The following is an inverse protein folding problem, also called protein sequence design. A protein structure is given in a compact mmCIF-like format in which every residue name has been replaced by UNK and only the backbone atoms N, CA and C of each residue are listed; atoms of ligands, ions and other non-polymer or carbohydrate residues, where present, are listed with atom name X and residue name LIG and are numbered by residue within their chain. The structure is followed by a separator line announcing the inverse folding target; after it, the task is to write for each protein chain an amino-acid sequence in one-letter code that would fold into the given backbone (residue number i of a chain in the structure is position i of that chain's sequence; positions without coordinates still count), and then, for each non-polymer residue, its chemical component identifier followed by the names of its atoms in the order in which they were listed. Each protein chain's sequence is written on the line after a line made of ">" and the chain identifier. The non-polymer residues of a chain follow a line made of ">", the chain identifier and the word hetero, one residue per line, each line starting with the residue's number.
data_IF_368624546270
#
_entry.id   IF_368624546270
#
_cell.length_a   1.000
_cell.length_b   1.000
_cell.length_c   1.000
_cell.angle_alpha   90.00
_cell.angle_beta   90.00
_cell.angle_gamma   90.00
#
_symmetry.space_group_name_H-M   'P 1'
#
loop_
_entity.id
_entity.type
_entity.pdbx_description
1 polymer ?
#
# COMPACT_ATOMS: atom_id res chain seq x y z
N UNK A 1 -3.45 -17.04 4.34
CA UNK A 1 -2.68 -17.61 2.96
C UNK A 1 -2.10 -16.69 2.17
N UNK A 2 -1.09 -16.84 0.63
CA UNK A 2 -1.14 -15.96 -0.08
C UNK A 2 -1.51 -16.86 -1.72
N UNK A 3 -1.35 -15.83 -2.51
CA UNK A 3 -1.65 -16.19 -3.95
C UNK A 3 -0.97 -15.08 -5.13
N UNK A 4 -0.75 -15.70 -6.05
CA UNK A 4 -0.10 -15.21 -7.33
C UNK A 4 -1.71 -14.26 -8.11
N UNK A 5 -1.35 -13.13 -8.76
CA UNK A 5 -2.16 -13.17 -9.90
C UNK A 5 -2.00 -14.17 -11.64
N UNK A 6 -0.93 -14.73 -11.42
CA UNK A 6 -0.27 -15.24 -12.90
C UNK A 6 -1.11 -17.14 -12.33
N UNK A 7 -1.69 -16.96 -11.12
CA UNK A 7 -2.53 -18.78 -10.93
C UNK A 7 -4.02 -18.68 -12.01
N UNK A 8 -4.50 -17.25 -12.44
CA UNK A 8 -5.48 -16.97 -13.14
C UNK A 8 -7.07 -16.93 -12.27
N UNK A 9 -7.89 -16.47 -12.87
CA UNK A 9 -9.20 -16.03 -11.96
C UNK A 9 -9.72 -16.99 -11.72
N UNK A 10 -9.59 -18.33 -12.77
CA UNK A 10 -10.45 -19.86 -12.28
C UNK A 10 -10.05 -20.02 -11.13
N UNK A 11 -8.91 -20.06 -10.82
CA UNK A 11 -8.07 -20.95 -9.50
C UNK A 11 -8.23 -19.58 -8.25
N UNK A 12 -8.07 -18.66 -8.58
CA UNK A 12 -8.28 -17.54 -7.48
C UNK A 12 -9.57 -17.86 -6.85
N UNK A 13 -11.19 -18.08 -7.83
CA UNK A 13 -12.32 -17.76 -7.76
C UNK A 13 -12.30 -19.21 -6.87
N UNK A 14 -11.61 -20.19 -7.31
CA UNK A 14 -11.49 -21.88 -5.92
C UNK A 14 -11.00 -21.52 -4.82
N UNK A 15 -9.86 -20.79 -4.65
CA UNK A 15 -9.39 -20.74 -3.36
C UNK A 15 -10.35 -19.25 -2.76
N UNK A 16 -10.53 -18.26 -3.29
CA UNK A 16 -11.43 -18.01 -2.58
C UNK A 16 -12.70 -18.10 -1.56
N UNK A 17 -13.53 -19.02 -2.50
CA UNK A 17 -13.95 -19.91 -2.07
C UNK A 17 -13.77 -20.90 -0.64
N UNK A 18 -13.02 -21.24 -1.27
CA UNK A 18 -12.36 -22.07 -0.08
C UNK A 18 -11.45 -21.29 1.30
N UNK A 19 -11.16 -19.95 1.14
CA UNK A 19 -10.84 -19.58 2.07
C UNK A 19 -11.77 -18.87 3.41
N UNK A 20 -12.97 -18.45 2.43
CA UNK A 20 -14.32 -18.34 3.51
C UNK A 20 -14.75 -19.61 4.18
N UNK A 21 -14.84 -20.87 3.50
CA UNK A 21 -15.73 -21.52 4.06
C UNK A 21 -14.52 -22.14 5.25
N UNK A 22 -13.10 -22.16 5.46
CA UNK A 22 -11.94 -22.35 6.12
C UNK A 22 -12.01 -21.01 6.73
N UNK A 23 -12.43 -20.13 6.69
CA UNK A 23 -11.87 -18.58 8.00
C UNK A 23 -10.56 -18.40 7.88
N UNK A 24 -9.99 -18.51 6.30
CA UNK A 24 -8.91 -18.17 6.28
C UNK A 24 -8.25 -16.42 4.99
N UNK A 25 -7.73 -15.52 5.72
CA UNK A 25 -7.51 -14.54 5.10
C UNK A 25 -7.11 -14.96 3.93
N UNK A 26 -7.28 -14.35 2.62
CA UNK A 26 -6.54 -14.03 1.38
C UNK A 26 -5.58 -13.26 1.15
N UNK A 27 -4.30 -12.91 1.07
CA UNK A 27 -3.66 -12.09 0.20
C UNK A 27 -3.61 -12.04 -1.12
N UNK A 28 -3.55 -11.42 -1.81
CA UNK A 28 -3.37 -10.98 -3.71
C UNK A 28 -2.13 -10.85 -3.82
N UNK A 29 -0.74 -11.04 -4.30
CA UNK A 29 0.22 -10.64 -4.88
C UNK A 29 -0.18 -10.36 -6.00
N UNK A 30 0.34 -9.45 -7.04
CA UNK A 30 -0.05 -8.66 -8.45
C UNK A 30 1.14 -9.31 -9.50
N UNK A 31 1.32 -10.24 -9.57
CA UNK A 31 2.25 -10.79 -10.46
C UNK A 31 2.45 -10.67 -11.47
N UNK A 32 3.36 -10.15 -12.51
CA UNK A 32 2.67 -10.17 -13.88
C UNK A 32 1.92 -9.03 -13.93
N UNK A 33 1.32 -8.24 -13.68
CA UNK A 33 0.10 -7.36 -13.55
C UNK A 33 0.73 -6.17 -14.45
N UNK A 34 1.75 -5.86 -14.54
CA UNK A 34 2.13 -4.54 -14.69
C UNK A 34 2.77 -4.55 -16.61
N UNK A 35 2.90 -6.78 -17.06
CA UNK A 35 3.07 -6.62 -18.86
C UNK A 35 2.16 -6.20 -19.22
N UNK A 36 0.78 -5.96 -18.45
CA UNK A 36 -0.70 -5.33 -19.45
C UNK A 36 -1.44 -4.04 -18.71
N UNK A 37 -0.80 -3.56 -17.59
CA UNK A 37 -1.35 -2.20 -16.23
C UNK A 37 -0.69 -1.20 -17.04
N UNK A 38 0.67 -1.20 -17.35
CA UNK A 38 1.96 0.11 -17.11
C UNK A 38 1.17 0.91 -18.51
N UNK A 39 1.56 0.45 -19.46
CA UNK A 39 1.33 1.44 -20.66
C UNK A 39 0.24 2.07 -21.33
N UNK A 40 0.00 3.69 -20.78
CA UNK A 40 -1.56 4.45 -21.03
C UNK A 40 -1.75 4.18 -22.29
N UNK A 41 -1.71 3.81 -23.58
CA UNK A 41 -2.08 3.60 -24.61
C UNK A 41 -2.15 2.48 -24.98
N UNK A 42 -1.99 1.45 -24.21
CA UNK A 42 -2.66 -0.23 -24.67
C UNK A 42 -2.59 -0.91 -23.41
N UNK A 43 -3.73 -1.44 -23.40
CA UNK A 43 -3.61 -2.88 -22.40
C UNK A 43 -4.58 -2.67 -21.37
N UNK A 44 -4.58 -2.78 -19.79
CA UNK A 44 -6.06 -2.63 -19.29
C UNK A 44 -5.17 -2.11 -17.90
N UNK A 45 -5.83 -0.74 -17.70
CA UNK A 45 -5.39 -0.23 -16.15
C UNK A 45 -5.75 -0.96 -14.55
N UNK A 46 -4.94 -0.81 -13.99
CA UNK A 46 -4.66 -1.67 -13.00
C UNK A 46 -6.31 -1.55 -12.19
N UNK A 47 -7.12 -0.54 -12.14
CA UNK A 47 -8.29 -0.01 -11.56
C UNK A 47 -9.69 -1.24 -11.90
N UNK A 48 -9.71 -1.71 -12.89
CA UNK A 48 -9.85 -2.66 -13.66
C UNK A 48 -10.17 -3.79 -13.09
N UNK A 49 -8.66 -4.17 -12.97
CA UNK A 49 -8.46 -5.36 -12.25
C UNK A 49 -8.53 -5.59 -10.69
N UNK A 50 -8.54 -4.40 -9.74
CA UNK A 50 -8.53 -3.98 -8.59
C UNK A 50 -9.89 -4.21 -8.21
N UNK A 51 -11.12 -3.96 -9.07
CA UNK A 51 -12.69 -4.49 -9.42
C UNK A 51 -12.56 -6.33 -9.22
N UNK A 52 -11.97 -6.39 -10.33
CA UNK A 52 -12.23 -7.78 -10.77
C UNK A 52 -11.89 -8.56 -9.47
N UNK A 53 -10.50 -8.84 -8.66
CA UNK A 53 -9.84 -8.60 -7.67
C UNK A 53 -11.32 -8.84 -6.43
N UNK A 54 -11.74 -7.45 -6.07
CA UNK A 54 -12.53 -7.56 -5.15
C UNK A 54 -13.59 -8.10 -5.40
N UNK A 55 -14.77 -8.51 -6.44
CA UNK A 55 -15.26 -9.64 -6.85
C UNK A 55 -15.28 -11.22 -6.81
N UNK A 56 -13.72 -11.24 -7.39
CA UNK A 56 -13.31 -12.90 -7.46
C UNK A 56 -13.26 -13.05 -5.51
N UNK A 57 -13.19 -11.98 -4.72
CA UNK A 57 -12.95 -12.31 -3.10
C UNK A 57 -11.91 -12.22 -2.73
N UNK A 58 -11.33 -11.61 -2.55
CA UNK A 58 -9.32 -11.69 -2.19
C UNK A 58 -9.94 -10.15 -0.70
N UNK A 59 -8.44 -10.80 -0.12
CA UNK A 59 -9.16 -10.03 0.94
C UNK A 59 -8.06 -8.83 1.44
N UNK A 60 -7.19 -9.27 0.48
CA UNK A 60 -5.48 -7.93 0.20
C UNK A 60 -5.40 -8.01 -1.58
N UNK A 61 -4.88 -6.64 -1.73
CA UNK A 61 -4.49 -6.29 -2.62
C UNK A 61 -2.91 -5.76 -2.92
N UNK A 62 -2.09 -5.57 -3.50
CA UNK A 62 -0.84 -4.76 -3.67
C UNK A 62 -1.71 -3.82 -4.68
N UNK A 63 -1.56 -2.77 -4.16
CA UNK A 63 -2.38 -1.40 -4.97
C UNK A 63 -1.47 0.03 -4.88
N UNK A 64 -0.03 -0.08 -4.52
CA UNK A 64 1.58 0.82 -4.91
C UNK A 64 1.47 1.36 -4.17
N UNK A 65 2.66 2.27 -3.99
CA UNK A 65 3.18 2.62 -2.94
C UNK A 65 3.04 4.58 -3.49
N UNK A 66 3.56 4.26 -4.58
CA UNK A 66 3.86 6.05 -5.37
C UNK A 66 5.04 6.69 -4.95
N UNK A 67 5.74 6.51 -3.44
CA UNK A 67 6.81 6.70 -3.31
C UNK A 67 7.81 5.82 -3.27
N UNK A 68 7.64 4.26 -3.39
CA UNK A 68 8.52 3.29 -3.44
C UNK A 68 9.06 3.03 -4.72
N UNK A 69 9.87 2.21 -4.72
CA UNK A 69 11.14 1.93 -6.09
C UNK A 69 9.65 1.50 -7.38
N UNK A 70 8.63 1.14 -7.11
CA UNK A 70 7.63 0.48 -8.52
C UNK A 70 6.20 2.20 -8.80
N UNK A 71 6.41 1.77 -10.14
CA UNK A 71 5.60 3.22 -10.51
C UNK A 71 4.11 3.32 -9.87
N UNK A 72 3.77 4.19 -9.80
CA UNK A 72 2.97 5.16 -8.95
C UNK A 72 2.26 6.55 -8.97
N UNK A 73 1.39 6.99 -9.97
CA UNK A 73 1.36 8.18 -10.12
C UNK A 73 0.09 8.37 -8.72
N UNK A 74 0.59 9.67 -7.57
CA UNK A 74 -0.65 9.58 -6.81
C UNK A 74 -2.16 9.57 -6.62
N UNK A 75 -2.37 10.46 -7.95
CA UNK A 75 -4.26 10.36 -8.68
C UNK A 75 -4.84 9.52 -8.57
N UNK A 76 -3.88 8.58 -9.94
CA UNK A 76 -4.40 7.11 -10.14
C UNK A 76 -4.19 6.06 -9.12
N UNK A 77 -3.47 6.28 -7.94
CA UNK A 77 -3.37 4.96 -7.01
C UNK A 77 -4.85 5.23 -6.17
N UNK A 78 -4.70 6.63 -5.63
CA UNK A 78 -5.87 6.97 -5.00
C UNK A 78 -7.12 6.30 -5.58
N UNK A 79 -7.26 6.34 -6.96
CA UNK A 79 -8.35 5.66 -7.41
C UNK A 79 -8.22 4.53 -7.19
N UNK A 80 -7.19 3.37 -7.22
CA UNK A 80 -7.16 2.35 -6.43
C UNK A 80 -7.29 1.83 -5.66
N UNK A 81 -7.47 2.44 -4.80
CA UNK A 81 -7.39 2.38 -3.13
C UNK A 81 -9.31 2.82 -3.04
N UNK A 82 -9.55 3.78 -3.40
CA UNK A 82 -11.07 3.93 -3.26
C UNK A 82 -11.79 3.29 -4.18
N UNK A 83 -11.45 2.33 -5.16
CA UNK A 83 -12.08 1.27 -5.70
C UNK A 83 -12.03 -0.27 -4.64
N UNK A 84 -10.82 -0.39 -3.53
CA UNK A 84 -10.68 -1.28 -3.34
C UNK A 84 -11.39 -1.34 -2.04
N UNK A 85 -11.67 0.17 -1.03
CA UNK A 85 -12.20 -0.04 -0.04
C UNK A 85 -13.89 0.83 0.42
N UNK A 86 -13.87 1.49 -0.98
CA UNK A 86 -15.34 1.88 -0.68
C UNK A 86 -16.92 1.16 -1.21
N UNK A 87 -17.53 1.72 -0.28
CA UNK A 87 -18.74 1.06 -0.35
C UNK A 87 -19.66 1.92 -1.93
N UNK A 88 -19.62 3.11 -2.09
CA UNK A 88 -19.79 4.10 -3.13
C UNK A 88 -18.90 5.01 -3.99
N UNK A 89 -18.27 5.03 -4.92
CA UNK A 89 -17.55 5.44 -5.76
C UNK A 89 -17.87 6.41 -6.58
N UNK A 90 -18.20 8.05 -6.29
CA UNK A 90 -18.54 8.85 -7.39
C UNK A 90 -17.45 9.00 -8.89
N UNK A 91 -18.15 9.26 -9.79
CA UNK A 91 -17.38 9.87 -10.62
C UNK A 91 -16.56 10.91 -10.56
N UNK A 92 -14.95 9.89 -10.24
CA UNK A 92 -13.82 11.69 -10.46
C UNK A 92 -13.06 10.98 -11.57
N UNK A 93 -12.68 11.70 -12.90
CA UNK A 93 -11.94 11.64 -13.66
C UNK A 93 -10.39 12.06 -13.30
N UNK A 94 -10.16 12.63 -12.45
CA UNK A 94 -8.93 13.49 -11.91
C UNK A 94 -8.08 12.04 -11.13
N UNK A 95 -8.90 11.14 -10.29
CA UNK A 95 -8.33 9.56 -9.85
C UNK A 95 -8.33 8.72 -10.68
N UNK A 96 -8.94 8.85 -12.28
CA UNK A 96 -9.11 7.61 -13.14
C UNK A 96 -10.53 7.37 -13.03
N UNK A 97 -11.50 7.92 -12.23
CA UNK A 97 -12.52 7.06 -12.27
C UNK A 97 -13.68 7.69 -13.31
N UNK A 98 -14.76 6.83 -14.02
CA UNK A 98 -14.73 7.22 -15.50
C UNK A 98 -16.59 6.67 -15.22
N UNK A 99 -16.72 6.59 -13.86
CA UNK A 99 -18.36 5.37 -13.77
C UNK A 99 -18.49 5.66 -12.38
N UNK A 100 -19.55 6.48 -11.74
CA UNK A 100 -19.89 5.47 -10.42
C UNK A 100 -20.81 4.87 -10.55
N UNK A 101 -19.80 3.77 -8.92
CA UNK A 101 -19.63 2.60 -8.67
C UNK A 101 -20.50 2.43 -7.31
N UNK A 102 -21.48 1.28 -7.09
CA UNK A 102 -21.85 0.85 -5.88
C UNK A 102 -21.37 -0.53 -6.01
N UNK A 103 -21.25 -0.84 -4.70
CA UNK A 103 -20.56 -2.22 -4.01
C UNK A 103 -21.89 -3.16 -3.69
N UNK A 104 -22.94 -2.23 -3.32
CA UNK A 104 -24.16 -2.77 -2.97
C UNK A 104 -23.70 -4.04 -1.36
N UNK A 105 -22.86 -3.48 -0.60
CA UNK A 105 -22.73 -4.11 1.07
C UNK A 105 -21.18 -4.90 0.29
N UNK A 106 -20.36 -5.38 -0.80
CA UNK A 106 -19.54 -6.17 -0.59
C UNK A 106 -18.48 -5.25 -0.15
N UNK A 107 -17.44 -6.57 0.88
CA UNK A 107 -16.76 -5.96 1.69
C UNK A 107 -15.49 -5.42 0.84
N UNK A 108 -15.06 -4.27 1.55
CA UNK A 108 -14.20 -3.67 1.01
C UNK A 108 -12.60 -4.78 0.96
N UNK A 109 -11.54 -4.50 0.48
CA UNK A 109 -10.15 -5.01 0.45
C UNK A 109 -9.42 -4.43 0.79
N UNK A 110 -8.56 -4.68 1.61
CA UNK A 110 -7.42 -4.05 2.57
C UNK A 110 -5.88 -3.70 1.28
N UNK A 111 -5.79 -2.84 0.74
CA UNK A 111 -4.67 -2.39 0.06
C UNK A 111 -3.65 -2.76 0.51
N UNK A 112 -2.70 -2.93 -0.06
CA UNK A 112 -0.93 -3.06 0.68
C UNK A 112 -0.10 -2.52 -0.15
N UNK A 113 0.55 -1.25 0.53
CA UNK A 113 1.72 -0.79 -0.28
C UNK A 113 3.19 -1.34 0.10
N UNK A 114 3.42 -1.82 -1.24
CA UNK A 114 5.12 -2.56 -0.85
C UNK A 114 5.94 -2.43 -1.76
N UNK A 115 7.02 -1.91 -1.60
CA UNK A 115 7.81 -2.85 -2.77
C UNK A 115 8.70 -1.16 -2.32
N UNK A 116 10.18 -1.34 -2.05
CA UNK A 116 11.03 0.21 -1.70
C UNK A 116 10.88 1.27 -0.69
N UNK A 117 10.06 0.84 -0.14
CA UNK A 117 9.79 1.97 0.91
C UNK A 117 10.66 1.55 2.23
N UNK A 118 10.51 2.70 3.25
CA UNK A 118 11.09 2.57 4.49
C UNK A 118 11.07 3.43 5.38
N UNK A 119 11.32 3.45 6.91
CA UNK A 119 10.78 4.49 7.85
C UNK A 119 10.94 6.11 7.67
N UNK A 120 11.36 6.29 6.89
CA UNK A 120 11.23 8.07 6.59
C UNK A 120 10.44 8.43 6.13
N UNK A 121 9.73 7.36 5.06
CA UNK A 121 8.38 8.19 4.30
C UNK A 121 7.17 8.05 5.10
N UNK A 122 7.29 7.09 6.23
CA UNK A 122 5.97 7.02 6.97
C UNK A 122 4.64 8.34 6.97
N UNK A 123 5.44 9.53 7.15
CA UNK A 123 4.54 10.64 7.07
C UNK A 123 3.54 10.37 5.54
N UNK A 124 4.69 10.41 4.32
CA UNK A 124 3.88 10.34 2.97
C UNK A 124 2.47 8.97 3.03
N UNK A 125 3.20 8.22 3.41
CA UNK A 125 2.33 6.89 3.46
C UNK A 125 1.24 7.10 3.99
N UNK A 126 1.15 7.62 5.21
CA UNK A 126 -0.53 7.42 6.25
C UNK A 126 -0.92 8.81 5.30
N UNK A 127 -0.20 10.22 4.55
CA UNK A 127 -1.05 10.58 3.83
C UNK A 127 -1.75 10.07 2.73
N UNK A 128 -0.66 9.71 2.06
CA UNK A 128 -1.59 9.24 0.77
C UNK A 128 -2.56 7.76 1.23
N UNK A 129 -2.48 6.89 1.70
CA UNK A 129 -3.36 5.77 2.27
C UNK A 129 -4.16 5.51 3.26
N UNK A 130 -3.75 6.78 4.25
CA UNK A 130 -4.81 6.90 5.66
C UNK A 130 -4.52 5.38 6.32
N UNK A 131 -5.70 4.19 6.83
CA UNK A 131 -5.30 3.96 8.35
C UNK A 131 -5.71 1.99 7.47
N UNK A 132 -6.85 1.95 6.91
CA UNK A 132 -6.96 0.52 6.30
C UNK A 132 -6.19 0.39 5.32
N UNK A 133 -4.94 0.71 4.94
CA UNK A 133 -3.47 0.27 4.24
C UNK A 133 -2.70 -1.15 4.63
N UNK A 134 -1.97 -2.08 4.56
CA UNK A 134 -1.07 -2.97 4.83
C UNK A 134 0.03 -2.35 4.51
N UNK A 135 1.18 -1.74 5.43
CA UNK A 135 2.53 -1.40 4.48
C UNK A 135 3.65 -2.38 4.65
N UNK A 136 3.86 -3.13 3.47
CA UNK A 136 5.18 -4.14 4.10
C UNK A 136 6.72 -3.25 3.21
N UNK A 137 7.74 -3.30 4.64
CA UNK A 137 8.55 -3.10 4.63
C UNK A 137 9.84 -4.63 4.91
N UNK A 138 9.96 -5.05 3.21
CA UNK A 138 11.03 -5.96 3.16
C UNK A 138 12.14 -5.71 2.90
N UNK A 139 13.05 -5.10 2.24
CA UNK A 139 14.20 -4.35 2.72
C UNK A 139 14.27 -3.55 3.46
N UNK A 140 13.30 -2.64 3.55
CA UNK A 140 13.81 -1.55 5.18
C UNK A 140 13.74 -2.64 6.35
N UNK A 141 12.71 -3.88 6.61
CA UNK A 141 12.81 -4.53 7.46
C UNK A 141 14.32 -5.56 7.61
N UNK A 142 14.17 -6.12 6.97
CA UNK A 142 15.43 -7.08 6.70
C UNK A 142 17.22 -7.08 6.79
N UNK A 143 17.18 -5.49 5.67
CA UNK A 143 18.72 -4.37 5.47
C UNK A 143 18.90 -3.42 6.38
N UNK A 144 18.45 -3.98 7.89
CA UNK A 144 18.48 -2.75 9.01
C UNK A 144 19.96 -3.44 10.02
N UNK A 145 21.00 -2.25 9.43
CA UNK A 145 22.05 -2.87 10.46
C UNK A 145 22.29 -3.67 11.53
N UNK A 146 21.30 -3.28 12.57
CA UNK A 146 21.54 -4.10 13.94
C UNK A 146 20.42 -4.91 13.77
N UNK A 147 20.06 -5.99 12.49
CA UNK A 147 19.66 -7.12 12.49
C UNK A 147 17.74 -7.02 12.18
N UNK A 148 17.26 -8.12 11.67
CA UNK A 148 15.68 -7.67 11.64
C UNK A 148 14.74 -7.14 12.44
N UNK A 149 15.14 -7.77 13.57
CA UNK A 149 13.93 -7.30 15.04
C UNK A 149 14.24 -5.66 14.92
N UNK A 150 15.18 -5.17 14.87
CA UNK A 150 15.52 -3.80 15.03
C UNK A 150 14.84 -3.05 13.75
N UNK A 151 15.07 -3.12 12.43
CA UNK A 151 13.94 -3.22 11.42
C UNK A 151 13.13 -3.27 11.91
N UNK A 152 12.43 -4.23 12.20
CA UNK A 152 10.88 -4.15 12.27
C UNK A 152 10.30 -3.44 13.26
N UNK A 153 11.24 -2.88 14.76
CA UNK A 153 11.03 -2.15 16.02
C UNK A 153 11.03 -0.82 15.42
N UNK A 154 12.01 -0.65 14.24
CA UNK A 154 11.86 0.93 13.47
C UNK A 154 10.69 1.42 12.85
N UNK A 155 10.42 0.09 12.04
CA UNK A 155 8.99 0.56 11.31
C UNK A 155 7.47 0.73 12.15
N UNK A 156 7.54 -0.13 13.33
CA UNK A 156 6.23 0.48 14.02
C UNK A 156 6.47 1.50 14.73
N UNK A 157 8.13 1.80 15.71
CA UNK A 157 7.91 2.96 16.14
C UNK A 157 7.43 4.02 14.74
N UNK A 158 8.19 4.66 13.93
CA UNK A 158 8.25 5.50 12.78
C UNK A 158 6.11 5.34 12.79
N UNK A 159 5.50 4.22 12.47
CA UNK A 159 4.18 4.39 12.38
C UNK A 159 3.61 4.61 13.39
N UNK A 160 3.36 4.15 14.79
CA UNK A 160 3.10 4.56 15.63
C UNK A 160 3.00 6.47 16.20
N UNK A 161 4.63 7.00 15.99
CA UNK A 161 4.76 8.34 16.29
C UNK A 161 3.84 8.94 15.09
N UNK A 162 3.60 9.13 13.82
CA UNK A 162 3.10 9.55 13.03
C UNK A 162 1.56 9.08 13.03
N UNK A 163 1.00 8.34 13.67
CA UNK A 163 -0.44 8.24 13.86
C UNK A 163 -0.59 8.76 14.95
N UNK A 164 0.54 8.72 15.91
CA UNK A 164 0.16 9.55 17.28
C UNK A 164 -0.09 10.95 17.07
N UNK A 165 1.07 11.87 16.21
CA UNK A 165 0.55 13.17 15.94
C UNK A 165 -0.07 13.73 15.10
N UNK A 166 -0.42 12.72 14.26
CA UNK A 166 -1.71 13.42 13.08
C UNK A 166 -2.86 13.18 14.03
N UNK A 167 -3.63 12.03 15.24
CA UNK A 167 -4.55 12.37 16.02
C UNK A 167 -4.59 13.70 17.00
N UNK A 168 -3.13 14.28 17.28
CA UNK A 168 -3.38 15.04 18.21
C UNK A 168 -3.10 16.84 17.16
N UNK A 169 -3.61 16.40 15.94
CA UNK A 169 -3.92 17.47 15.05
C UNK A 169 -3.26 18.04 14.16
N UNK A 170 -1.46 17.38 14.23
CA UNK A 170 0.16 18.16 14.02
C UNK A 170 -0.36 17.98 12.18
N UNK A 171 0.46 18.77 11.82
CA UNK A 171 0.74 18.97 10.80
C UNK A 171 1.45 17.58 9.91
N UNK A 172 1.00 16.71 10.27
CA UNK A 172 2.51 15.19 9.88
C UNK A 172 2.50 15.29 8.70
N UNK A 173 2.13 15.92 7.67
CA UNK A 173 2.61 15.58 6.27
C UNK A 173 4.15 16.64 6.65
N UNK A 174 3.70 17.97 6.86
CA UNK A 174 5.02 19.08 6.86
C UNK A 174 5.97 18.69 8.12
N UNK A 175 5.47 18.44 9.27
CA UNK A 175 6.27 18.15 10.40
C UNK A 175 6.88 16.34 9.97
N UNK A 176 6.71 15.66 9.32
CA UNK A 176 6.74 14.12 9.24
C UNK A 176 8.48 14.27 9.49
N UNK A 177 9.14 14.78 8.57
CA UNK A 177 10.61 14.51 9.13
C UNK A 177 11.18 14.88 10.91
N UNK A 178 10.14 15.45 11.41
CA UNK A 178 10.90 16.44 12.66
C UNK A 178 10.23 14.91 13.61
N UNK A 179 9.03 14.82 13.30
CA UNK A 179 8.30 14.07 14.11
C UNK A 179 9.37 12.45 14.40
N UNK A 180 9.67 12.13 13.40
CA UNK A 180 10.40 10.63 12.82
C UNK A 180 11.86 11.17 13.86
N UNK A 181 12.29 12.40 13.28
CA UNK A 181 13.60 12.38 14.84
C UNK A 181 13.14 12.71 15.78
N UNK A 182 12.25 13.07 16.24
CA UNK A 182 12.25 13.08 17.93
C UNK A 182 11.83 11.86 18.48
N UNK A 183 11.30 10.94 17.80
CA UNK A 183 10.77 9.57 17.99
C UNK A 183 11.92 8.14 17.66
N UNK A 184 13.08 9.54 17.00
CA UNK A 184 14.39 8.43 17.03
C UNK A 184 14.89 9.15 18.34
N UNK A 185 14.95 9.86 18.83
CA UNK A 185 16.13 10.23 19.84
C UNK A 185 15.57 9.37 20.94
N UNK A 186 15.02 8.97 21.12
CA UNK A 186 14.64 7.72 22.07
C UNK A 186 14.96 6.24 22.04
N UNK A 187 14.84 5.59 20.25
CA UNK A 187 14.58 4.60 19.32
C UNK A 187 16.01 4.44 19.17
N UNK A 188 16.66 3.93 19.24
CA UNK A 188 18.12 3.24 18.15
C UNK A 188 18.05 2.64 16.93
N UNK A 189 16.97 1.83 17.16
CA UNK A 189 16.44 1.37 15.90
C UNK A 189 15.71 1.90 14.76
N UNK A 190 15.14 3.12 15.01
CA UNK A 190 14.74 4.20 14.16
C UNK A 190 15.57 4.83 13.55
N UNK A 191 16.40 5.58 14.93
CA UNK A 191 17.78 6.09 14.52
C UNK A 191 18.48 5.70 13.33
N UNK A 192 19.24 4.49 13.41
CA UNK A 192 19.64 4.03 12.60
C UNK A 192 19.18 3.58 11.24
N UNK A 193 17.99 3.56 11.32
CA UNK A 193 16.99 3.01 10.34
C UNK A 193 17.03 4.42 9.07
N UNK A 194 16.68 5.68 9.64
CA UNK A 194 17.02 7.14 9.30
C UNK A 194 18.10 7.11 9.26
N UNK A 195 19.37 6.89 9.30
CA UNK A 195 20.36 7.06 8.94
C UNK A 195 20.88 6.67 8.07
N UNK A 196 20.08 5.02 7.65
CA UNK A 196 20.73 4.44 6.89
C UNK A 196 20.09 4.67 5.24
N UNK A 197 18.44 5.13 5.67
CA UNK A 197 17.64 4.90 4.50
C UNK A 197 16.89 6.63 4.15
N UNK A 198 17.34 7.45 5.20
CA UNK A 198 16.43 8.75 4.86
C UNK A 198 16.55 9.36 4.09
N UNK A 199 17.33 9.46 2.93
CA UNK A 199 17.75 10.30 1.89
C UNK A 199 17.50 9.08 0.74
N UNK A 200 17.06 8.33 0.86
CA UNK A 200 17.05 7.33 -0.51
C UNK A 200 15.52 7.65 -0.77
N UNK A 201 15.17 8.14 -2.22
CA UNK A 201 13.57 8.28 -3.15
C UNK A 201 14.12 7.93 -4.15
N UNK A 202 12.81 7.47 -5.15
CA UNK A 202 12.40 6.74 -5.82
C UNK A 202 11.81 8.02 -7.20
N UNK A 203 12.31 9.25 -7.34
CA UNK A 203 11.85 10.02 -8.44
C UNK A 203 11.93 9.93 -9.82
N UNK A 204 10.97 9.21 -10.73
CA UNK A 204 10.59 8.84 -11.75
C UNK A 204 9.54 9.22 -12.38
N UNK A 205 9.61 9.83 -13.43
CA UNK A 205 8.30 10.39 -14.09
C UNK A 205 7.59 9.31 -14.38
N UNK A 206 5.92 8.96 -14.03
CA UNK A 206 5.33 8.20 -14.33
C UNK A 206 4.56 7.86 -15.84
N UNK A 207 3.99 6.51 -16.37
CA UNK A 207 3.91 6.39 -17.29
C UNK A 207 2.56 6.50 -17.66
#
# INVERSE_FOLDING_TARGET
>A
VMIDLTIGYTAMQSISHWARRNGMLLHLHRAGHSTFTRQKTHGVSFRVLAKWCRLIGVDHLHAGTVVGKLEGDPATTRGYYDSLRDDHIPVNPANGIFFDQDWASMPGVMPVASGGIHAGQMHQLLDLFGDDVILQFGGGTIGHPLGIAAGAEANRVALEAVVKARNEGRDFLREGPDILRAAASTCRSLEVALATWGEVTFNYTPT
#
